data_IF_256507330477
#
_entry.id   IF_256507330477
#
_cell.length_a   1.000
_cell.length_b   1.000
_cell.length_c   1.000
_cell.angle_alpha   90.00
_cell.angle_beta   90.00
_cell.angle_gamma   90.00
#
_symmetry.space_group_name_H-M   'P 1'
#
loop_
_entity.id
_entity.type
_entity.pdbx_description
1 polymer ?
#
# COMPACT_ATOMS: atom_id res chain seq x y z
N UNK A 1 -0.22 -26.41 -6.95
CA UNK A 1 -1.05 -26.49 -8.17
C UNK A 1 -2.23 -25.53 -7.54
N UNK A 2 -3.48 -26.35 -6.74
CA UNK A 2 -4.38 -25.98 -6.11
C UNK A 2 -3.99 -24.42 -5.97
N UNK A 3 -2.96 -23.68 -5.07
CA UNK A 3 -2.86 -22.41 -4.50
C UNK A 3 -2.73 -21.51 -5.98
N UNK A 4 -2.04 -21.77 -6.84
CA UNK A 4 -1.79 -21.12 -7.99
C UNK A 4 -2.74 -20.89 -8.87
N UNK A 5 -3.50 -22.27 -9.03
CA UNK A 5 -4.89 -22.11 -9.89
C UNK A 5 -5.86 -21.30 -9.05
N UNK A 6 -6.15 -21.49 -7.93
CA UNK A 6 -6.83 -20.38 -7.34
C UNK A 6 -6.63 -18.74 -7.52
N UNK A 7 -5.16 -18.51 -7.42
CA UNK A 7 -4.57 -16.81 -8.04
C UNK A 7 -4.95 -16.33 -9.24
N UNK A 8 -5.11 -17.52 -10.07
CA UNK A 8 -5.04 -17.67 -11.53
C UNK A 8 -6.30 -17.04 -11.64
N UNK A 9 -7.65 -17.72 -10.77
CA UNK A 9 -9.14 -17.42 -10.69
C UNK A 9 -9.23 -16.38 -10.31
N UNK A 10 -8.84 -15.47 -9.28
CA UNK A 10 -8.76 -14.51 -8.56
C UNK A 10 -8.34 -13.29 -10.15
N UNK A 11 -7.01 -13.56 -10.67
CA UNK A 11 -6.52 -12.62 -11.23
C UNK A 11 -7.60 -12.73 -12.87
N UNK A 12 -8.24 -13.69 -13.15
CA UNK A 12 -9.78 -13.50 -13.93
C UNK A 12 -10.96 -12.62 -13.62
N UNK A 13 -11.16 -12.67 -12.47
CA UNK A 13 -12.46 -12.06 -11.70
C UNK A 13 -11.60 -10.27 -11.53
N UNK A 14 -10.28 -10.35 -11.33
CA UNK A 14 -9.89 -9.00 -11.28
C UNK A 14 -10.10 -8.37 -13.10
N UNK A 15 -10.27 -8.98 -13.80
CA UNK A 15 -10.05 -8.45 -15.37
C UNK A 15 -8.48 -8.51 -15.51
N UNK A 16 -7.67 -9.16 -14.71
CA UNK A 16 -5.77 -9.38 -15.27
C UNK A 16 -6.29 -9.99 -16.63
N UNK A 17 -5.74 -9.34 -17.45
CA UNK A 17 -5.44 -10.23 -18.57
C UNK A 17 -3.74 -10.54 -19.15
N UNK A 18 -3.55 -12.12 -20.06
CA UNK A 18 -2.14 -11.79 -20.27
C UNK A 18 -1.14 -12.19 -19.25
N UNK A 19 -1.68 -13.51 -18.43
CA UNK A 19 -0.96 -13.94 -17.30
C UNK A 19 -0.08 -14.42 -17.75
N UNK A 20 1.23 -14.29 -17.60
CA UNK A 20 2.31 -15.02 -18.11
C UNK A 20 3.56 -16.02 -16.97
N UNK A 21 2.71 -15.72 -15.38
CA UNK A 21 3.48 -16.10 -14.22
C UNK A 21 2.54 -16.02 -12.86
N UNK A 22 2.44 -16.93 -12.04
CA UNK A 22 2.20 -16.52 -11.04
C UNK A 22 3.18 -17.46 -10.07
N UNK A 23 3.12 -16.49 -8.53
CA UNK A 23 3.88 -17.57 -7.54
C UNK A 23 4.20 -16.80 -6.65
N UNK A 24 4.03 -17.92 -5.14
CA UNK A 24 3.77 -17.86 -3.87
C UNK A 24 4.86 -17.07 -3.06
N UNK A 25 5.20 -16.37 -1.99
CA UNK A 25 5.89 -15.71 -1.35
C UNK A 25 5.55 -16.13 0.24
N UNK A 26 6.20 -15.76 0.84
CA UNK A 26 6.16 -15.53 2.18
C UNK A 26 5.84 -14.25 2.65
N UNK A 27 4.77 -13.94 2.53
CA UNK A 27 3.99 -12.98 2.70
C UNK A 27 3.62 -11.70 1.01
N UNK A 28 3.27 -10.57 0.71
CA UNK A 28 3.45 -9.83 -0.18
C UNK A 28 5.00 -8.95 0.06
N UNK A 29 5.31 -8.38 0.67
CA UNK A 29 7.08 -8.05 0.77
C UNK A 29 7.67 -8.71 0.61
N UNK A 30 8.53 -10.10 0.49
CA UNK A 30 8.93 -11.07 -0.27
C UNK A 30 8.65 -10.98 -1.55
N UNK A 31 7.76 -10.98 -2.04
CA UNK A 31 7.22 -10.67 -3.21
C UNK A 31 7.65 -9.70 -3.99
N UNK A 32 7.59 -8.34 -3.25
CA UNK A 32 7.75 -7.04 -3.69
C UNK A 32 9.33 -6.77 -3.69
N UNK A 33 9.94 -7.55 -2.99
CA UNK A 33 11.34 -7.78 -2.73
C UNK A 33 12.46 -8.40 -3.66
N UNK A 34 11.68 -9.78 -4.27
CA UNK A 34 12.45 -10.25 -5.21
C UNK A 34 11.95 -9.60 -6.91
N UNK A 35 10.93 -9.34 -6.99
CA UNK A 35 10.61 -8.43 -7.98
C UNK A 35 11.72 -7.09 -8.20
N UNK A 36 11.64 -6.12 -7.07
CA UNK A 36 12.79 -5.35 -7.45
C UNK A 36 14.15 -5.94 -7.08
N UNK A 37 14.47 -6.23 -6.51
CA UNK A 37 15.84 -7.20 -6.87
C UNK A 37 16.47 -7.78 -8.49
N UNK A 38 15.36 -8.42 -8.88
CA UNK A 38 15.13 -9.21 -9.88
C UNK A 38 15.99 -8.00 -11.34
N UNK A 39 14.40 -6.63 -11.18
CA UNK A 39 14.62 -5.95 -11.98
C UNK A 39 15.74 -4.75 -12.19
N UNK A 40 16.06 -4.08 -10.69
CA UNK A 40 16.94 -2.56 -10.80
C UNK A 40 18.68 -3.41 -10.62
N UNK A 41 19.73 -2.77 -11.18
CA UNK A 41 20.71 -2.44 -10.95
C UNK A 41 20.99 -1.24 -10.20
N UNK A 42 21.88 -1.26 -9.92
CA UNK A 42 22.99 0.17 -9.10
C UNK A 42 22.65 1.32 -10.10
N UNK A 43 22.51 2.48 -9.47
CA UNK A 43 22.13 3.68 -9.54
C UNK A 43 21.16 3.87 -10.81
N UNK A 44 20.42 2.57 -10.61
CA UNK A 44 18.87 2.78 -11.25
C UNK A 44 17.92 3.62 -10.20
N UNK A 45 16.85 4.31 -10.21
CA UNK A 45 15.88 4.60 -9.06
C UNK A 45 14.17 3.75 -9.87
N UNK A 46 13.56 3.70 -8.86
CA UNK A 46 12.15 3.25 -8.35
C UNK A 46 11.22 4.44 -8.19
N UNK A 47 10.18 5.16 -8.64
CA UNK A 47 9.16 5.78 -8.32
C UNK A 47 8.06 5.16 -8.03
N UNK A 48 8.33 5.65 -6.30
CA UNK A 48 7.57 5.65 -5.19
C UNK A 48 6.53 6.18 -4.32
N UNK A 49 5.65 5.92 -3.93
CA UNK A 49 4.39 7.06 -3.07
C UNK A 49 5.26 7.87 -2.36
N UNK A 50 4.58 8.96 -1.83
CA UNK A 50 4.70 9.80 -0.90
C UNK A 50 3.57 10.39 -0.22
N UNK A 51 3.10 10.13 1.06
CA UNK A 51 3.36 9.08 1.77
C UNK A 51 3.32 7.39 0.98
N UNK A 52 4.01 6.74 1.45
CA UNK A 52 3.77 5.50 1.36
C UNK A 52 4.24 4.52 2.33
N UNK A 53 4.30 3.15 1.97
CA UNK A 53 4.76 2.02 2.52
C UNK A 53 6.00 1.93 2.46
N UNK A 54 6.52 2.33 4.29
CA UNK A 54 8.35 2.37 4.64
C UNK A 54 8.88 1.01 4.01
N UNK A 55 8.48 -0.59 3.88
CA UNK A 55 8.88 -1.13 3.37
C UNK A 55 9.85 -1.03 1.34
N UNK A 56 8.61 -0.39 0.72
CA UNK A 56 9.59 -0.25 -0.49
C UNK A 56 10.89 0.79 -0.15
N UNK A 57 11.07 1.96 0.69
CA UNK A 57 12.01 2.95 1.01
C UNK A 57 13.54 1.62 1.37
N UNK A 58 12.97 1.05 2.47
CA UNK A 58 13.91 -0.03 2.63
C UNK A 58 14.68 -0.87 1.79
N UNK A 59 13.73 -2.02 1.17
CA UNK A 59 14.36 -2.44 0.17
C UNK A 59 15.27 -1.57 -0.82
N UNK A 60 14.65 -0.16 -1.41
CA UNK A 60 15.74 0.49 -2.05
C UNK A 60 17.08 0.85 -1.57
N UNK A 61 17.15 1.06 -0.34
CA UNK A 61 18.51 1.66 0.40
C UNK A 61 18.99 0.06 0.50
N UNK A 62 18.51 -1.38 1.09
CA UNK A 62 19.16 -2.59 0.81
C UNK A 62 19.67 -2.99 -1.00
N UNK A 63 18.79 -2.61 -1.64
CA UNK A 63 19.86 -2.68 -3.02
C UNK A 63 20.25 -1.06 -3.89
N UNK A 64 20.95 -0.37 -2.84
CA UNK A 64 21.44 0.81 -3.35
C UNK A 64 21.03 1.73 -4.34
N UNK A 65 19.98 1.76 -4.28
CA UNK A 65 19.07 2.26 -5.48
C UNK A 65 18.34 3.74 -5.27
N UNK A 66 18.43 4.97 -5.90
CA UNK A 66 18.27 5.85 -5.94
C UNK A 66 17.00 6.12 -5.62
N UNK A 67 16.40 7.13 -4.41
CA UNK A 67 14.90 7.15 -3.97
C UNK A 67 14.41 8.06 -4.78
N UNK A 68 13.18 7.64 -5.82
CA UNK A 68 12.68 8.70 -6.56
C UNK A 68 11.15 8.91 -5.74
N UNK A 69 10.82 9.56 -5.24
CA UNK A 69 9.84 9.29 -4.64
C UNK A 69 8.81 10.88 -5.40
N UNK A 70 7.37 10.07 -5.45
CA UNK A 70 6.71 10.89 -6.32
C UNK A 70 5.29 11.40 -5.61
N UNK A 71 4.57 12.56 -5.45
CA UNK A 71 3.61 12.66 -3.89
C UNK A 71 2.14 12.40 -4.55
N UNK A 72 1.57 12.10 -3.45
CA UNK A 72 0.32 12.16 -3.16
C UNK A 72 -0.31 13.43 -3.24
N UNK A 73 -1.49 13.61 -3.52
CA UNK A 73 -1.98 15.04 -3.31
C UNK A 73 -3.29 14.79 -1.95
N UNK A 74 -3.03 15.41 -1.19
CA UNK A 74 -3.69 15.48 0.10
C UNK A 74 -5.06 15.81 -0.22
N UNK A 75 -4.80 16.98 -1.39
CA UNK A 75 -6.18 17.79 -1.42
C UNK A 75 -6.88 17.40 -2.21
N UNK A 76 -6.78 16.76 -3.45
CA UNK A 76 -7.38 15.49 -3.99
C UNK A 76 -7.82 14.24 -3.50
N UNK A 77 -7.99 14.01 -2.05
CA UNK A 77 -8.15 13.19 -1.57
C UNK A 77 -7.14 11.89 -1.73
N UNK A 78 -5.47 12.35 -1.98
CA UNK A 78 -4.60 11.09 -1.85
C UNK A 78 -3.79 10.40 -2.83
N UNK A 79 -5.10 11.28 -4.35
CA UNK A 79 -4.04 10.32 -5.63
C UNK A 79 -3.05 10.98 -6.14
N UNK A 80 -2.25 10.30 -6.97
CA UNK A 80 -0.89 10.26 -7.34
C UNK A 80 -1.21 11.93 -7.88
N UNK A 81 0.36 12.74 -7.76
CA UNK A 81 0.14 13.44 -8.32
C UNK A 81 0.80 13.52 -10.03
N UNK A 82 0.12 13.14 -11.04
CA UNK A 82 0.64 12.71 -12.42
C UNK A 82 1.49 13.94 -12.93
N UNK A 83 1.82 15.25 -12.49
CA UNK A 83 2.44 16.16 -12.97
C UNK A 83 3.90 16.00 -12.37
N UNK A 84 3.79 15.79 -10.94
CA UNK A 84 4.77 15.02 -10.38
C UNK A 84 5.66 13.75 -10.27
N UNK A 85 4.70 13.12 -10.85
CA UNK A 85 5.28 11.60 -11.82
C UNK A 85 6.18 11.54 -12.74
N UNK A 86 5.36 12.22 -13.35
CA UNK A 86 6.23 13.19 -14.97
C UNK A 86 7.30 13.89 -14.97
N UNK A 87 7.59 14.61 -14.07
CA UNK A 87 8.92 15.28 -13.76
C UNK A 87 9.95 14.51 -13.14
N UNK A 88 9.87 13.43 -13.00
CA UNK A 88 10.47 12.46 -11.58
C UNK A 88 11.21 11.69 -12.90
N UNK A 89 10.37 11.09 -13.69
CA UNK A 89 10.85 10.38 -14.71
C UNK A 89 11.87 10.62 -15.40
N UNK A 90 12.93 9.75 -15.56
CA UNK A 90 14.34 9.83 -16.05
C UNK A 90 14.74 8.90 -16.26
N UNK A 91 16.22 8.82 -17.32
CA UNK A 91 16.50 7.41 -18.35
C UNK A 91 17.26 6.34 -17.45
N UNK A 92 17.06 6.33 -15.78
CA UNK A 92 17.57 5.62 -14.38
C UNK A 92 16.52 4.96 -14.33
N UNK A 93 15.20 5.84 -14.33
CA UNK A 93 13.57 4.84 -13.63
C UNK A 93 13.53 3.63 -14.71
N UNK A 94 13.22 2.88 -14.12
CA UNK A 94 12.84 1.49 -14.47
C UNK A 94 11.56 0.90 -14.06
N UNK A 95 10.75 1.30 -13.05
CA UNK A 95 9.48 1.34 -12.36
C UNK A 95 8.45 2.22 -12.11
N UNK A 96 7.62 1.94 -11.85
CA UNK A 96 6.75 3.15 -10.63
C UNK A 96 5.58 1.35 -9.66
N UNK A 97 5.91 2.00 -8.48
CA UNK A 97 5.53 1.08 -7.08
C UNK A 97 4.05 1.85 -6.99
N UNK A 98 2.99 1.08 -7.30
CA UNK A 98 1.76 1.55 -6.72
C UNK A 98 1.22 1.06 -5.46
N UNK A 99 0.95 1.69 -4.23
CA UNK A 99 0.02 0.91 -2.97
C UNK A 99 -1.32 1.76 -3.45
N UNK A 100 -2.61 0.54 -3.86
CA UNK A 100 -3.55 0.78 -4.01
C UNK A 100 -5.18 -0.23 -3.68
N UNK A 101 -5.57 -0.08 -2.20
CA UNK A 101 -5.97 0.93 -1.67
C UNK A 101 -4.67 1.31 -0.80
N UNK A 102 -4.32 2.80 -0.81
CA UNK A 102 -2.96 3.21 -0.25
C UNK A 102 -2.83 2.85 1.11
N UNK A 103 -1.86 2.34 1.76
CA UNK A 103 -1.08 2.87 3.74
C UNK A 103 0.31 3.58 3.40
N UNK A 104 0.23 4.55 4.01
CA UNK A 104 -0.99 5.20 5.35
C UNK A 104 -2.21 5.75 4.78
N UNK A 105 -2.41 6.44 4.03
CA UNK A 105 -3.54 7.47 4.18
C UNK A 105 -5.05 6.89 3.29
N UNK A 106 -4.74 5.58 3.43
CA UNK A 106 -6.33 4.72 2.92
C UNK A 106 -7.15 4.99 1.81
N UNK A 107 -6.36 5.70 0.75
CA UNK A 107 -7.05 6.30 -0.74
C UNK A 107 -7.25 5.25 -1.53
N UNK A 108 -8.33 5.79 -1.99
CA UNK A 108 -8.51 4.58 -3.48
C UNK A 108 -8.37 5.34 -4.29
N UNK A 109 -7.69 4.95 -5.61
CA UNK A 109 -7.02 5.11 -6.65
C UNK A 109 -8.60 5.41 -7.90
N UNK A 110 -8.50 6.58 -8.32
CA UNK A 110 -9.33 6.74 -9.65
C UNK A 110 -9.41 5.92 -10.72
N UNK A 111 -9.92 5.16 -11.39
CA UNK A 111 -9.90 4.68 -12.98
C UNK A 111 -9.26 5.85 -14.21
N UNK A 112 -9.70 7.01 -13.61
CA UNK A 112 -8.57 7.82 -14.84
C UNK A 112 -7.68 8.25 -14.23
N UNK A 113 -7.07 8.11 -13.17
CA UNK A 113 -5.80 8.24 -12.50
C UNK A 113 -5.02 7.15 -12.84
N UNK A 114 -5.71 5.63 -12.82
CA UNK A 114 -4.62 5.09 -13.23
C UNK A 114 -3.94 4.41 -14.34
N UNK A 115 -5.39 4.79 -15.07
CA UNK A 115 -5.11 5.11 -16.97
C UNK A 115 -4.11 6.25 -17.49
N UNK A 116 -4.18 7.33 -16.32
CA UNK A 116 -2.62 8.36 -16.70
C UNK A 116 -1.24 7.52 -16.26
N UNK A 117 -1.41 6.47 -15.37
CA UNK A 117 0.11 6.37 -14.89
C UNK A 117 0.29 4.83 -16.19
N UNK A 118 -0.59 4.16 -16.43
CA UNK A 118 -0.77 3.13 -17.64
C UNK A 118 -0.10 3.63 -18.46
N UNK A 119 -0.62 5.32 -19.32
CA UNK A 119 -0.45 5.89 -19.97
C UNK A 119 1.22 6.52 -20.16
N UNK A 120 1.72 7.06 -19.02
CA UNK A 120 3.15 7.21 -18.30
C UNK A 120 3.98 6.03 -18.63
N UNK A 121 3.68 5.37 -18.31
CA UNK A 121 4.54 4.17 -17.87
C UNK A 121 4.92 3.11 -19.39
N UNK A 122 3.98 3.37 -20.38
CA UNK A 122 4.20 2.47 -22.00
C UNK A 122 4.73 4.01 -22.30
N UNK A 123 4.72 5.03 -22.34
CA UNK A 123 5.77 5.93 -22.61
C UNK A 123 6.87 6.23 -22.61
N UNK A 124 7.31 6.27 -21.33
CA UNK A 124 8.67 5.60 -20.46
C UNK A 124 9.18 4.48 -20.45
N UNK A 125 8.14 3.13 -21.10
CA UNK A 125 8.47 1.90 -20.72
C UNK A 125 9.40 1.29 -19.28
N UNK A 126 8.53 1.88 -18.71
CA UNK A 126 8.55 1.43 -17.26
C UNK A 126 8.00 0.20 -17.03
N UNK A 127 7.99 -0.60 -15.68
CA UNK A 127 7.51 -1.73 -15.30
C UNK A 127 6.19 -1.27 -14.08
N UNK A 128 5.22 -1.79 -14.41
CA UNK A 128 4.26 -1.29 -13.02
C UNK A 128 4.14 -2.12 -11.64
N UNK A 129 4.45 -1.97 -10.39
CA UNK A 129 4.61 -2.82 -9.82
C UNK A 129 3.07 -1.96 -9.08
N UNK A 130 2.16 -3.17 -8.43
CA UNK A 130 0.62 -2.63 -8.05
C UNK A 130 0.84 -3.56 -6.74
N UNK A 131 0.92 -3.08 -5.35
CA UNK A 131 0.45 -3.55 -4.13
C UNK A 131 -0.92 -3.20 -3.88
N UNK A 132 -1.60 -4.73 -4.14
CA UNK A 132 -3.18 -4.97 -3.94
C UNK A 132 -3.05 -5.68 -2.70
N UNK A 133 -2.88 -5.31 -1.80
CA UNK A 133 -2.70 -6.05 -0.59
C UNK A 133 -4.38 -5.86 0.25
N UNK A 134 -4.98 -4.82 -0.18
CA UNK A 134 -6.38 -4.10 0.40
C UNK A 134 -6.92 -4.00 -0.22
N UNK A 135 -7.39 -4.16 -1.89
CA UNK A 135 -8.50 -4.16 -2.66
C UNK A 135 -9.38 -4.60 -2.24
N UNK A 136 -10.14 -5.64 -1.31
CA UNK A 136 -11.19 -6.34 -0.60
C UNK A 136 -11.77 -5.23 0.38
N UNK A 137 -10.86 -4.32 0.69
CA UNK A 137 -11.02 -3.61 2.06
C UNK A 137 -11.65 -2.14 1.67
N UNK A 138 -12.45 -1.65 1.23
CA UNK A 138 -13.47 -0.98 0.70
C UNK A 138 -14.53 -0.33 1.34
N UNK A 139 -14.57 0.79 1.69
CA UNK A 139 -15.77 1.51 2.29
C UNK A 139 -16.87 2.17 1.74
N UNK A 140 -17.71 2.49 1.99
CA UNK A 140 -18.91 3.43 1.01
C UNK A 140 -19.56 2.64 -0.11
N UNK A 141 -19.16 1.48 -0.27
CA UNK A 141 -19.39 0.49 -1.65
C UNK A 141 -18.82 1.27 -2.81
N UNK A 142 -17.43 1.72 -2.17
CA UNK A 142 -16.16 1.91 -3.38
C UNK A 142 -15.56 0.46 -3.84
N UNK A 143 -15.37 0.59 -5.28
CA UNK A 143 -14.46 -1.11 -6.05
C UNK A 143 -13.23 -0.32 -5.89
N UNK A 144 -12.40 -1.50 -6.16
CA UNK A 144 -11.08 -1.37 -6.29
C UNK A 144 -10.88 -1.46 -8.16
N UNK A 145 -10.28 -1.08 -8.43
CA UNK A 145 -9.90 -1.30 -10.01
C UNK A 145 -8.58 -1.50 -10.18
N UNK A 146 -8.17 -2.90 -10.49
CA UNK A 146 -6.63 -3.36 -10.50
C UNK A 146 -6.14 -2.89 -11.79
N UNK A 147 -4.96 -2.31 -11.56
CA UNK A 147 -4.23 -1.53 -13.12
C UNK A 147 -4.18 -2.49 -13.88
N UNK A 148 -3.46 -3.57 -13.84
CA UNK A 148 -3.68 -5.02 -14.41
C UNK A 148 -4.59 -4.89 -15.54
N UNK A 149 -5.74 -4.87 -15.03
CA UNK A 149 -6.70 -4.86 -16.01
C UNK A 149 -7.12 -3.57 -17.13
N UNK A 150 -6.19 -2.77 -17.06
CA UNK A 150 -6.48 -1.68 -18.02
C UNK A 150 -5.67 -1.89 -19.29
N UNK A 151 -4.43 -2.68 -19.30
CA UNK A 151 -3.52 -2.84 -20.46
C UNK A 151 -3.29 -4.05 -20.16
N UNK A 152 -3.29 -5.44 -21.23
CA UNK A 152 -2.61 -6.40 -21.05
C UNK A 152 -1.12 -6.97 -21.61
N UNK A 153 -0.90 -5.70 -22.37
CA UNK A 153 0.60 -5.57 -23.00
C UNK A 153 1.59 -4.95 -22.17
N UNK A 154 1.71 -4.31 -21.27
CA UNK A 154 2.25 -3.46 -20.15
C UNK A 154 2.60 -4.72 -19.63
N UNK A 155 3.80 -4.57 -19.19
CA UNK A 155 4.56 -5.35 -17.87
C UNK A 155 4.05 -4.86 -16.95
N UNK A 156 3.26 -5.38 -15.88
CA UNK A 156 3.02 -5.08 -14.25
C UNK A 156 3.21 -6.54 -13.71
N UNK A 157 3.34 -6.51 -12.30
CA UNK A 157 3.41 -6.99 -11.82
C UNK A 157 2.50 -6.90 -10.44
N UNK A 158 1.32 -7.40 -10.22
CA UNK A 158 0.52 -7.35 -9.27
C UNK A 158 0.32 -8.31 -7.67
N UNK A 159 1.44 -7.25 -6.42
CA UNK A 159 1.01 -8.05 -5.31
C UNK A 159 -0.39 -8.57 -4.74
N UNK A 160 -0.44 -9.41 -4.25
CA UNK A 160 -1.52 -9.75 -3.26
C UNK A 160 -1.46 -10.69 -2.12
N UNK A 161 -2.10 -11.18 -1.06
CA UNK A 161 -1.76 -12.15 -0.08
C UNK A 161 -3.21 -11.97 1.13
N UNK A 162 -2.75 -12.69 1.67
CA UNK A 162 -3.50 -13.66 2.83
C UNK A 162 -3.87 -12.46 4.11
N UNK A 163 -2.42 -11.53 3.92
CA UNK A 163 -2.29 -10.94 5.57
C UNK A 163 -3.77 -10.02 6.43
N UNK A 164 -4.36 -9.23 4.95
CA UNK A 164 -4.94 -8.16 4.96
C UNK A 164 -6.58 -8.76 5.20
N UNK A 165 -7.06 -8.88 3.52
CA UNK A 165 -8.39 -9.54 3.28
C UNK A 165 -8.91 -10.17 4.05
N UNK A 166 -7.90 -11.20 4.43
CA UNK A 166 -8.06 -13.12 5.38
C UNK A 166 -7.67 -12.64 6.70
N UNK A 167 -7.12 -11.30 6.81
CA UNK A 167 -7.10 -11.55 8.49
C UNK A 167 -5.92 -12.69 9.26
N UNK A 168 -5.21 -13.25 8.50
CA UNK A 168 -4.19 -13.87 8.84
C UNK A 168 -2.70 -13.46 8.64
N UNK A 169 -2.83 -12.24 9.18
CA UNK A 169 -0.68 -11.99 9.00
C UNK A 169 0.05 -12.59 9.20
N UNK A 170 -0.47 -13.67 10.46
CA UNK A 170 0.64 -14.32 11.33
C UNK A 170 1.03 -15.57 10.09
N UNK A 171 0.11 -16.16 8.67
CA UNK A 171 0.27 -16.70 8.39
C UNK A 171 1.25 -16.66 7.38
N UNK A 172 2.08 -15.68 7.15
CA UNK A 172 2.84 -15.14 5.93
C UNK A 172 2.82 -15.76 4.80
N UNK A 173 1.77 -15.37 4.35
CA UNK A 173 1.20 -15.94 2.35
C UNK A 173 1.05 -14.85 1.61
N UNK A 174 1.63 -14.60 0.72
CA UNK A 174 1.49 -13.31 -0.41
C UNK A 174 1.55 -13.71 -1.92
N UNK A 175 1.53 -13.32 -2.86
CA UNK A 175 1.81 -13.80 -4.11
C UNK A 175 2.22 -12.59 -4.79
N UNK A 176 3.18 -13.03 -6.60
CA UNK A 176 2.64 -12.11 -7.63
C UNK A 176 2.73 -12.90 -8.23
N UNK A 177 1.52 -11.59 -9.58
CA UNK A 177 1.08 -12.24 -10.27
C UNK A 177 1.59 -11.57 -11.73
N UNK A 178 2.43 -11.82 -12.74
CA UNK A 178 3.09 -11.50 -13.96
C UNK A 178 2.19 -11.36 -14.90
N UNK A 179 2.16 -9.75 -15.60
CA UNK A 179 1.31 -9.96 -16.63
C UNK A 179 1.33 -8.49 -17.79
N UNK A 180 1.21 -8.90 -18.68
CA UNK A 180 1.85 -8.42 -20.19
C UNK A 180 2.49 -9.04 -21.10
N UNK A 181 3.19 -8.34 -22.14
CA UNK A 181 3.52 -8.50 -23.16
C UNK A 181 5.14 -9.94 -22.69
N UNK A 182 4.73 -11.27 -23.07
CA UNK A 182 5.54 -12.43 -22.87
C UNK A 182 7.38 -12.09 -23.66
N UNK A 183 7.34 -11.53 -24.53
CA UNK A 183 8.48 -11.70 -25.09
C UNK A 183 9.33 -10.27 -24.38
N UNK A 184 8.96 -8.78 -23.73
CA UNK A 184 9.34 -8.02 -22.71
C UNK A 184 9.99 -8.64 -21.47
N UNK A 185 9.25 -9.45 -21.21
CA UNK A 185 8.99 -10.36 -19.40
C UNK A 185 9.86 -11.32 -19.13
N UNK A 186 10.50 -12.23 -20.83
CA UNK A 186 11.03 -13.51 -21.01
C UNK A 186 12.09 -13.81 -19.59
N UNK A 187 13.23 -13.02 -19.75
CA UNK A 187 14.21 -13.02 -18.97
C UNK A 187 14.12 -12.51 -17.51
N UNK A 188 13.26 -11.03 -17.56
CA UNK A 188 13.10 -10.76 -15.77
C UNK A 188 12.22 -11.94 -15.35
N UNK A 189 11.03 -12.81 -16.13
CA UNK A 189 10.40 -13.67 -15.27
C UNK A 189 11.40 -14.94 -15.03
N UNK A 190 12.52 -15.09 -15.36
CA UNK A 190 13.23 -16.29 -15.22
C UNK A 190 14.52 -15.40 -14.19
N UNK A 191 14.58 -14.18 -14.22
CA UNK A 191 15.14 -13.89 -12.93
C UNK A 191 14.62 -14.40 -11.77
N UNK A 192 13.42 -13.52 -11.80
CA UNK A 192 12.43 -13.61 -10.59
C UNK A 192 12.48 -15.61 -10.16
N UNK A 193 12.17 -16.41 -11.03
CA UNK A 193 12.40 -18.00 -10.69
C UNK A 193 13.42 -18.51 -9.96
N UNK A 194 14.78 -17.98 -10.73
CA UNK A 194 16.17 -18.11 -9.97
C UNK A 194 16.11 -18.17 -8.89
N UNK A 195 15.69 -16.30 -8.06
CA UNK A 195 15.38 -16.16 -6.43
C UNK A 195 15.02 -16.68 -5.87
N UNK A 196 13.30 -16.73 -6.62
CA UNK A 196 12.37 -18.14 -5.87
C UNK A 196 12.87 -19.48 -5.20
N UNK A 197 13.65 -20.44 -6.39
CA UNK A 197 14.12 -21.26 -6.22
C UNK A 197 15.36 -21.30 -5.02
N UNK A 198 16.04 -20.35 -5.14
CA UNK A 198 17.44 -20.20 -4.34
C UNK A 198 17.01 -20.15 -2.36
N UNK A 199 15.89 -19.58 -2.51
CA UNK A 199 15.10 -20.31 -0.85
C UNK A 199 13.65 -21.39 -0.58
N UNK A 200 14.04 -22.13 -2.02
CA UNK A 200 13.60 -23.33 -2.05
C UNK A 200 11.41 -23.09 -2.38
N UNK A 201 10.87 -22.81 -1.16
CA UNK A 201 9.78 -22.13 -1.55
C UNK A 201 9.28 -21.87 0.03
N UNK A 202 7.98 -21.02 -0.38
CA UNK A 202 7.43 -20.16 0.67
C UNK A 202 6.90 -21.53 1.09
N UNK A 203 6.25 -21.29 3.06
CA UNK A 203 6.28 -21.74 4.16
C UNK A 203 4.44 -22.58 3.68
N UNK A 204 4.92 -23.88 3.23
CA UNK A 204 3.62 -24.97 2.30
C UNK A 204 2.51 -25.13 3.01
N UNK A 205 2.51 -25.36 4.17
CA UNK A 205 1.15 -26.06 5.47
C UNK A 205 0.27 -24.55 4.88
N UNK A 206 0.38 -23.43 4.88
CA UNK A 206 -0.08 -22.14 4.39
C UNK A 206 -0.74 -21.88 3.53
N UNK A 207 0.19 -22.19 2.45
CA UNK A 207 -0.55 -22.05 0.86
C UNK A 207 -1.71 -23.07 1.19
N UNK A 208 -2.42 -23.93 1.67
CA UNK A 208 -3.47 -24.64 1.77
C UNK A 208 -4.24 -23.86 2.08
N UNK A 209 -4.49 -22.61 2.74
CA UNK A 209 -5.57 -21.85 3.07
C UNK A 209 -5.63 -20.97 1.66
N UNK A 210 -4.44 -20.63 0.27
CA UNK A 210 -5.25 -19.86 -0.72
C UNK A 210 -6.24 -20.11 -1.21
N UNK A 211 -6.27 -21.38 -1.78
CA UNK A 211 -7.75 -21.89 -2.61
C UNK A 211 -8.71 -21.28 -1.92
N UNK A 212 -9.07 -22.04 -0.38
CA UNK A 212 -10.51 -21.34 0.39
C UNK A 212 -10.69 -19.94 0.85
N UNK A 213 -9.64 -19.26 0.77
CA UNK A 213 -9.83 -17.53 1.01
C UNK A 213 -9.89 -17.28 -0.18
N UNK A 214 -9.56 -17.46 -1.36
CA UNK A 214 -10.00 -17.03 -2.95
C UNK A 214 -11.33 -17.64 -3.26
N UNK A 215 -11.29 -18.70 -3.21
CA UNK A 215 -12.80 -19.67 -3.97
C UNK A 215 -13.83 -19.63 -2.98
N UNK A 216 -13.58 -19.87 -2.03
CA UNK A 216 -14.70 -20.28 -0.95
C UNK A 216 -15.44 -19.08 -0.52
N UNK A 217 -16.07 -18.93 0.89
CA UNK A 217 -16.95 -17.79 1.36
C UNK A 217 -16.54 -16.54 1.60
N UNK A 218 -17.15 -15.58 1.26
CA UNK A 218 -16.45 -13.92 1.37
C UNK A 218 -17.44 -12.80 2.69
N UNK A 219 -18.24 -14.31 3.32
CA UNK A 219 -18.68 -13.40 4.09
C UNK A 219 -18.78 -12.30 5.30
N UNK A 220 -17.15 -13.05 5.88
CA UNK A 220 -16.56 -12.20 6.79
C UNK A 220 -16.31 -10.85 6.36
N UNK A 221 -15.98 -10.58 5.09
CA UNK A 221 -15.40 -9.19 4.18
C UNK A 221 -16.79 -8.38 4.98
N UNK A 222 -17.66 -8.85 4.51
CA UNK A 222 -18.74 -8.01 5.13
C UNK A 222 -18.94 -7.41 6.58
N UNK A 223 -19.08 -8.45 7.59
CA UNK A 223 -18.69 -8.19 8.80
C UNK A 223 -17.47 -7.62 9.08
N UNK A 224 -16.68 -7.54 8.53
CA UNK A 224 -15.16 -6.76 8.65
C UNK A 224 -15.60 -5.09 8.29
N UNK A 225 -15.67 -4.78 6.80
CA UNK A 225 -16.67 -3.66 6.65
C UNK A 225 -17.43 -3.02 7.47
N UNK A 226 -18.64 -3.46 7.54
CA UNK A 226 -19.12 -2.80 8.75
C UNK A 226 -18.61 -2.44 10.01
N UNK A 227 -17.74 -2.84 10.44
CA UNK A 227 -16.83 -2.55 11.61
C UNK A 227 -15.38 -1.30 11.01
N UNK A 228 -15.27 -1.79 10.28
CA UNK A 228 -13.78 -0.56 9.52
C UNK A 228 -14.47 0.42 9.41
N UNK A 229 -15.79 0.93 8.32
CA UNK A 229 -16.19 1.53 8.28
C UNK A 229 -16.85 2.55 9.45
N UNK A 230 -17.45 2.02 10.22
CA UNK A 230 -17.64 2.65 11.57
C UNK A 230 -16.95 3.10 12.34
N UNK A 231 -15.61 2.52 12.09
CA UNK A 231 -14.32 2.83 13.34
C UNK A 231 -14.09 3.69 12.02
N UNK A 232 -13.36 4.05 11.44
CA UNK A 232 -13.42 4.91 10.10
C UNK A 232 -14.07 6.21 10.21
N UNK A 233 -15.02 6.27 10.54
CA UNK A 233 -16.28 7.58 10.53
C UNK A 233 -15.76 8.12 11.85
N UNK A 234 -15.75 7.01 12.98
CA UNK A 234 -15.41 7.67 14.61
C UNK A 234 -13.65 8.21 14.61
N UNK A 235 -12.99 8.04 14.14
CA UNK A 235 -11.54 8.34 14.09
C UNK A 235 -11.26 9.72 12.82
N UNK A 236 -12.35 9.56 11.90
CA UNK A 236 -12.13 10.64 10.94
C UNK A 236 -12.71 11.89 11.15
N UNK A 237 -14.28 11.76 12.07
CA UNK A 237 -15.30 12.88 13.21
C UNK A 237 -13.87 13.16 13.94
N UNK A 238 -13.19 12.06 15.24
CA UNK A 238 -12.56 12.82 16.29
C UNK A 238 -11.35 13.66 15.73
N UNK A 239 -10.73 13.05 14.72
CA UNK A 239 -9.45 13.68 14.18
C UNK A 239 -9.94 15.39 13.64
N UNK A 240 -10.88 15.37 12.87
CA UNK A 240 -11.24 16.87 12.69
C UNK A 240 -12.14 17.56 13.22
N UNK A 241 -12.15 16.91 14.94
CA UNK A 241 -12.33 17.96 16.06
C UNK A 241 -11.81 18.96 16.86
N UNK A 242 -10.39 18.48 16.38
CA UNK A 242 -9.51 19.06 17.42
C UNK A 242 -9.05 20.29 16.53
N UNK A 243 -8.68 21.01 16.60
CA UNK A 243 -8.32 22.33 16.44
C UNK A 243 -6.67 22.17 16.01
N UNK A 244 -6.25 22.13 14.49
CA UNK A 244 -4.85 21.98 14.57
C UNK A 244 -4.82 20.59 13.76
N UNK A 245 -5.78 19.97 13.60
CA UNK A 245 -5.66 18.53 13.06
C UNK A 245 -6.82 18.55 12.13
N UNK A 246 -6.43 17.89 10.95
CA UNK A 246 -7.08 17.60 9.66
C UNK A 246 -7.29 16.25 9.24
N UNK A 247 -8.29 15.66 9.02
CA UNK A 247 -7.82 13.88 8.41
C UNK A 247 -8.43 13.65 7.26
N UNK A 248 -8.36 13.40 5.86
CA UNK A 248 -8.85 13.15 4.69
C UNK A 248 -9.40 11.86 5.02
N UNK A 249 -10.87 11.62 4.78
CA UNK A 249 -11.15 10.24 5.09
C UNK A 249 -11.12 9.01 4.32
N UNK A 250 -10.04 7.93 4.89
CA UNK A 250 -10.10 6.58 4.45
C UNK A 250 -11.09 6.52 3.68
N UNK A 251 -11.28 5.92 1.95
CA UNK A 251 -12.04 5.20 1.30
C UNK A 251 -11.43 3.74 1.13
N UNK A 252 -10.68 3.32 1.67
CA UNK A 252 -10.15 1.43 1.93
C UNK A 252 -9.02 1.40 2.86
N UNK A 253 -8.39 0.49 3.14
CA UNK A 253 -7.59 0.07 3.39
C UNK A 253 -8.15 -0.16 5.19
N UNK A 254 -6.92 -0.29 6.42
CA UNK A 254 -7.58 0.25 7.63
C UNK A 254 -6.71 1.48 8.39
N UNK A 255 -5.91 2.71 8.00
CA UNK A 255 -5.34 3.28 7.83
C UNK A 255 -5.88 4.84 7.83
N UNK A 256 -5.67 5.86 9.06
CA UNK A 256 -5.98 7.34 8.70
C UNK A 256 -4.77 7.88 8.96
N UNK A 257 -4.52 8.85 7.84
CA UNK A 257 -3.27 9.62 7.69
C UNK A 257 -3.45 11.40 8.41
N UNK A 258 -3.45 11.37 9.41
CA UNK A 258 -4.16 12.77 9.55
C UNK A 258 -2.94 13.61 9.56
N UNK A 259 -3.11 15.08 9.57
CA UNK A 259 -2.28 16.40 9.41
C UNK A 259 -1.89 16.89 10.67
N UNK A 260 -1.16 17.75 10.72
CA UNK A 260 -0.66 18.04 12.18
C UNK A 260 0.02 19.61 12.13
N UNK A 261 -1.03 20.69 11.88
CA UNK A 261 -0.67 22.06 11.90
C UNK A 261 0.25 22.56 12.96
N UNK A 262 0.92 23.99 13.00
CA UNK A 262 1.91 24.62 14.30
C UNK A 262 2.57 23.53 14.68
N UNK A 263 3.56 22.84 14.36
CA UNK A 263 3.97 22.03 15.06
C UNK A 263 5.54 21.74 14.38
N UNK A 264 6.77 21.52 15.01
CA UNK A 264 7.84 21.66 14.44
C UNK A 264 8.67 20.49 13.94
N UNK A 265 7.95 19.40 14.46
CA UNK A 265 8.32 17.57 13.94
C UNK A 265 6.92 17.17 14.20
N UNK A 266 6.61 15.84 13.67
CA UNK A 266 6.02 15.25 13.91
C UNK A 266 5.91 13.98 14.75
N UNK A 267 7.97 13.61 14.79
CA UNK A 267 8.51 12.58 15.73
C UNK A 267 8.64 12.90 16.97
N UNK A 268 8.65 14.50 17.42
CA UNK A 268 8.58 15.11 18.55
C UNK A 268 7.42 15.07 19.47
N UNK A 269 6.38 15.16 18.65
CA UNK A 269 4.75 15.29 18.87
C UNK A 269 4.06 13.91 19.14
N UNK A 270 4.60 12.67 18.15
CA UNK A 270 4.61 11.24 18.80
C UNK A 270 5.17 10.90 19.90
N UNK A 271 6.54 11.43 19.92
CA UNK A 271 6.99 10.94 21.30
C UNK A 271 6.73 11.22 22.62
N UNK A 272 6.41 12.30 23.00
CA UNK A 272 5.51 13.05 23.52
C UNK A 272 4.12 12.39 24.00
N UNK A 273 3.45 12.29 22.59
CA UNK A 273 2.22 11.68 22.86
C UNK A 273 2.09 10.46 23.86
N UNK A 274 3.05 8.79 23.62
CA UNK A 274 3.53 8.15 24.06
C UNK A 274 3.87 8.37 25.25
N UNK A 275 4.54 9.11 25.41
CA UNK A 275 4.98 9.17 26.98
C UNK A 275 3.78 9.82 28.14
N UNK A 276 3.22 10.34 27.77
CA UNK A 276 2.34 11.50 28.40
C UNK A 276 0.98 10.44 28.55
N UNK A 277 0.69 9.55 27.53
CA UNK A 277 -0.50 8.86 27.41
C UNK A 277 -0.43 7.37 27.27
N UNK A 278 0.61 6.96 26.93
CA UNK A 278 0.56 5.54 26.52
C UNK A 278 -0.10 5.13 25.12
N UNK A 279 -0.26 6.36 24.24
CA UNK A 279 -0.89 5.96 22.83
C UNK A 279 -0.09 6.09 21.78
N UNK A 280 -0.08 5.01 21.30
CA UNK A 280 0.81 4.34 20.03
C UNK A 280 0.38 4.85 18.67
N UNK A 281 1.14 6.07 17.72
CA UNK A 281 0.94 6.27 16.79
C UNK A 281 2.28 6.34 16.24
N UNK A 282 2.07 6.18 14.65
CA UNK A 282 3.58 6.46 13.91
C UNK A 282 4.20 7.73 12.82
N UNK A 283 4.80 8.24 13.39
CA UNK A 283 5.15 9.94 12.92
C UNK A 283 5.25 9.84 11.20
N UNK A 284 4.40 11.06 10.35
CA UNK A 284 4.44 11.00 9.55
C UNK A 284 5.97 10.88 8.29
N UNK A 285 6.84 11.18 8.81
CA UNK A 285 7.71 11.61 8.76
C UNK A 285 8.81 9.96 8.05
N UNK A 286 8.57 9.30 8.68
CA UNK A 286 8.59 7.51 8.45
C UNK A 286 8.22 6.93 7.39
N UNK A 287 6.65 7.30 6.19
CA UNK A 287 6.31 7.29 5.23
C UNK A 287 6.48 8.04 4.54
N UNK A 288 7.35 9.30 4.59
CA UNK A 288 7.79 10.09 3.70
C UNK A 288 6.32 10.93 4.03
N UNK A 289 6.74 12.66 3.22
CA UNK A 289 5.29 13.56 3.01
C UNK A 289 6.04 14.43 2.51
N UNK A 290 5.28 15.47 2.09
CA UNK A 290 5.51 16.76 1.42
C UNK A 290 6.51 17.56 2.34
N UNK A 291 7.50 18.34 1.81
CA UNK A 291 8.51 18.92 3.02
C UNK A 291 7.47 19.99 3.75
N UNK A 292 7.98 20.27 5.15
CA UNK A 292 7.43 21.39 5.98
C UNK A 292 5.65 20.70 6.41
N UNK A 293 5.15 19.89 5.66
CA UNK A 293 3.88 19.01 6.01
C UNK A 293 4.32 17.92 7.41
N UNK A 294 3.35 18.31 8.43
CA UNK A 294 3.89 17.02 9.51
C UNK A 294 2.14 16.54 9.69
N UNK A 295 3.25 14.81 9.83
CA UNK A 295 1.10 14.00 9.63
C UNK A 295 1.46 12.62 11.09
N UNK A 296 0.55 11.92 11.01
CA UNK A 296 0.66 10.69 11.72
C UNK A 296 0.34 9.43 10.85
N UNK A 297 0.29 8.21 11.53
CA UNK A 297 -1.15 6.75 10.91
C UNK A 297 -1.34 6.51 12.24
N UNK A 298 -2.67 6.24 11.75
CA UNK A 298 -3.51 5.61 12.97
C UNK A 298 -4.12 4.45 12.14
N UNK A 299 -3.98 3.65 13.45
CA UNK A 299 -4.58 1.97 12.93
C UNK A 299 -6.49 2.02 13.52
N UNK A 300 -7.13 1.96 12.64
CA UNK A 300 -8.63 1.94 13.10
C UNK A 300 -8.91 1.02 13.66
N UNK A 301 -8.13 -0.14 13.67
CA UNK A 301 -8.63 -1.57 13.75
C UNK A 301 -8.54 -2.25 15.86
N UNK A 302 -8.38 -1.27 16.55
CA UNK A 302 -9.17 -1.58 18.21
C UNK A 302 -10.27 -1.77 18.02
N UNK A 303 -11.01 -1.75 19.38
CA UNK A 303 -12.37 -2.09 19.45
C UNK A 303 -13.10 -0.54 19.48
N UNK A 304 -14.08 0.11 19.80
CA UNK A 304 -14.70 1.56 19.33
C UNK A 304 -14.44 1.95 20.79
N UNK A 305 -14.26 1.27 21.90
CA UNK A 305 -14.06 1.99 23.26
C UNK A 305 -12.62 2.37 23.48
N UNK A 306 -11.65 1.46 22.54
CA UNK A 306 -10.46 1.56 22.97
C UNK A 306 -9.87 2.96 22.03
N UNK A 307 -10.44 3.09 20.74
CA UNK A 307 -10.25 4.37 19.95
C UNK A 307 -10.98 5.20 20.28
N UNK A 308 -11.92 5.38 21.44
CA UNK A 308 -12.82 7.01 22.05
C UNK A 308 -11.25 7.08 22.92
N UNK A 309 -10.85 6.01 23.86
CA UNK A 309 -10.09 6.53 24.76
C UNK A 309 -8.54 6.69 24.31
N UNK A 310 -8.64 6.46 23.19
CA UNK A 310 -7.02 7.15 22.49
C UNK A 310 -7.57 8.60 22.06
N UNK A 311 -8.59 8.66 21.33
CA UNK A 311 -8.63 10.09 20.83
C UNK A 311 -9.33 11.26 22.04
N UNK A 312 -9.93 10.77 22.82
CA UNK A 312 -9.67 11.75 23.96
C UNK A 312 -8.31 11.77 24.56
N UNK A 313 -8.01 11.17 24.40
CA UNK A 313 -6.27 11.33 25.16
C UNK A 313 -5.42 12.14 23.91
N UNK A 314 -5.42 11.86 22.63
CA UNK A 314 -4.85 12.40 21.67
C UNK A 314 -5.24 14.19 21.92
N UNK A 315 -6.73 14.57 22.00
CA UNK A 315 -7.06 15.69 21.52
C UNK A 315 -6.69 16.72 22.97
N UNK A 316 -6.60 16.34 24.28
CA UNK A 316 -6.22 16.72 25.59
C UNK A 316 -4.81 16.81 25.76
N UNK A 317 -4.11 15.71 24.86
CA UNK A 317 -2.86 15.87 24.75
C UNK A 317 -2.13 17.03 23.47
N UNK A 318 -2.64 17.00 22.69
CA UNK A 318 -2.47 18.14 21.59
C UNK A 318 -2.46 19.62 21.91
N UNK A 319 -3.86 20.00 22.62
CA UNK A 319 -4.28 21.17 23.29
C UNK A 319 -2.35 21.39 23.99
N UNK A 320 -2.60 20.69 25.18
CA UNK A 320 -1.40 21.01 26.05
C UNK A 320 -0.08 21.22 25.07
N UNK A 321 0.56 20.21 24.52
CA UNK A 321 1.53 20.24 23.51
C UNK A 321 1.35 21.64 22.68
N UNK A 322 0.58 22.25 22.41
CA UNK A 322 0.73 23.73 21.86
C UNK A 322 0.62 24.77 22.93
N UNK A 323 0.23 24.85 23.77
CA UNK A 323 0.29 25.53 24.98
C UNK A 323 1.66 25.92 25.55
N UNK A 324 2.71 24.96 25.56
CA UNK A 324 3.88 24.92 25.86
C UNK A 324 5.12 25.27 24.85
N UNK A 325 4.56 25.09 23.36
CA UNK A 325 5.45 25.78 22.45
C UNK A 325 5.46 27.20 22.37
#
# INVERSE_FOLDING_TARGET
KPAIDAIAQEAEKKGIKNVQDIFVTTGASEAIEICLTALVNEGENILTPTPGYPLCTAIQSKLMTMGNPYYLDEENGWQPDIDDIKRKINSKTRAIILINPNNPTGSNFSKETLQQIVDLAKEHNLVIFADEIYDKLLMDGKKHTSIASLDSELPMITFGGLSKNYMVPGFRIGWGIVSGNREALKDYIEAINKILRARLCANHPAQWGIAPSLLGDQSHLEVAMKKLTRRRDMTVQAMNLIPGISCVAPEGAFYAFPKIDNIKSDVDWCTKLIKETGVVVVPGSGFGQVPGTNHFRIVFLPPENILEKAYKAIAEFHQRYLDQQ
#
